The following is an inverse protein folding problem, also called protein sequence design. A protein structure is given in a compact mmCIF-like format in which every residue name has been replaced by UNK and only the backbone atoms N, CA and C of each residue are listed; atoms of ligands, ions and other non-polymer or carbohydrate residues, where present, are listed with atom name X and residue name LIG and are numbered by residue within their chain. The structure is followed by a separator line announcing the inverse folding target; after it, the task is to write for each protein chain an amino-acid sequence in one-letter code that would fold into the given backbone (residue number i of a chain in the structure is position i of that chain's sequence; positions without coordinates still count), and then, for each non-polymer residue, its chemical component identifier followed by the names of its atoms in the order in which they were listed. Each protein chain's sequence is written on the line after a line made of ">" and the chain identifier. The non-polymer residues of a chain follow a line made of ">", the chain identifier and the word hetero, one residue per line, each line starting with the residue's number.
data_IF_449004866600
#
_entry.id   IF_449004866600
#
_cell.length_a   1.000
_cell.length_b   1.000
_cell.length_c   1.000
_cell.angle_alpha   90.00
_cell.angle_beta   90.00
_cell.angle_gamma   90.00
#
_symmetry.space_group_name_H-M   'P 1'
#
loop_
_entity.id
_entity.type
_entity.pdbx_description
1 polymer ?
#
# COMPACT_ATOMS: atom_id res chain seq x y z
N UNK A 1 7.20 27.64 1.89
CA UNK A 1 8.56 27.77 1.22
C UNK A 1 7.52 27.77 -0.26
N UNK A 2 8.17 29.45 -0.36
CA UNK A 2 7.37 30.02 -1.87
C UNK A 2 8.77 29.75 -2.89
N UNK A 3 8.57 28.66 -3.77
CA UNK A 3 10.15 28.46 -4.65
C UNK A 3 9.43 29.59 -5.86
N UNK A 4 10.39 30.61 -6.22
CA UNK A 4 9.70 31.66 -7.00
C UNK A 4 10.52 30.94 -8.50
N UNK A 5 9.15 30.70 -9.21
CA UNK A 5 9.13 30.27 -10.49
C UNK A 5 10.26 31.12 -11.69
N UNK A 6 9.92 32.16 -11.30
CA UNK A 6 10.11 33.00 -12.34
C UNK A 6 12.15 32.77 -12.03
N UNK A 7 12.74 32.98 -10.79
CA UNK A 7 14.29 32.77 -10.82
C UNK A 7 14.63 31.14 -11.33
N UNK A 8 13.73 30.33 -10.88
CA UNK A 8 14.76 28.81 -11.08
C UNK A 8 14.11 27.76 -11.64
N UNK A 9 12.64 28.59 -12.56
CA UNK A 9 12.29 27.37 -13.53
C UNK A 9 11.96 26.43 -12.56
N UNK A 10 10.72 25.47 -13.43
CA UNK A 10 10.34 23.89 -12.84
C UNK A 10 11.67 22.81 -12.48
N UNK A 11 11.33 22.46 -11.38
CA UNK A 11 12.15 21.91 -10.80
C UNK A 11 11.23 20.10 -10.86
N UNK A 12 12.17 19.26 -11.47
CA UNK A 12 11.41 17.88 -11.83
C UNK A 12 12.46 16.69 -10.79
N UNK A 13 11.58 15.90 -10.45
CA UNK A 13 12.39 14.43 -10.36
C UNK A 13 11.32 13.75 -10.87
N UNK A 14 12.36 12.71 -11.44
CA UNK A 14 11.66 11.06 -12.14
C UNK A 14 11.89 9.96 -11.25
N UNK A 15 11.11 9.22 -11.36
CA UNK A 15 11.39 8.23 -11.01
C UNK A 15 11.48 6.91 -11.50
N UNK A 16 12.39 5.91 -11.88
CA UNK A 16 12.09 4.93 -13.19
C UNK A 16 11.46 5.47 -14.47
N UNK A 17 11.49 6.65 -15.11
CA UNK A 17 11.59 7.03 -16.10
C UNK A 17 11.51 6.07 -17.64
N UNK A 18 10.46 6.02 -18.01
CA UNK A 18 10.23 4.80 -18.99
C UNK A 18 11.19 5.56 -20.28
N UNK A 19 11.09 6.88 -20.41
CA UNK A 19 12.38 7.79 -21.18
C UNK A 19 13.12 8.41 -20.73
N UNK A 20 14.27 7.84 -20.69
CA UNK A 20 15.39 8.91 -20.27
C UNK A 20 15.54 10.39 -20.44
N UNK A 21 15.70 11.03 -19.58
CA UNK A 21 15.63 12.60 -19.58
C UNK A 21 16.91 13.41 -20.33
N UNK A 22 16.56 13.71 -21.15
CA UNK A 22 17.56 14.92 -22.22
C UNK A 22 18.92 15.19 -20.77
N UNK A 23 20.16 14.83 -21.23
CA UNK A 23 20.93 14.76 -20.29
C UNK A 23 21.59 16.59 -19.73
N UNK A 24 20.87 17.11 -20.70
CA UNK A 24 21.90 18.87 -20.29
C UNK A 24 20.45 19.26 -19.67
N UNK A 25 19.47 18.71 -18.66
CA UNK A 25 18.41 18.82 -18.06
C UNK A 25 18.50 18.28 -16.37
N UNK A 26 19.47 17.11 -16.57
CA UNK A 26 19.42 16.44 -15.47
C UNK A 26 20.47 17.23 -14.87
N UNK A 27 20.30 17.81 -13.35
CA UNK A 27 20.67 18.08 -12.34
C UNK A 27 21.74 17.22 -11.94
N UNK A 28 20.97 16.18 -11.35
CA UNK A 28 21.89 14.78 -11.02
C UNK A 28 20.83 14.33 -10.79
N UNK A 29 21.69 12.57 -10.93
CA UNK A 29 20.94 11.31 -10.33
C UNK A 29 21.97 10.42 -9.19
N UNK A 30 20.48 9.96 -8.98
CA UNK A 30 20.81 8.94 -7.54
C UNK A 30 20.33 7.42 -8.01
N UNK A 31 21.07 6.22 -8.26
CA UNK A 31 20.66 4.70 -7.99
C UNK A 31 20.75 4.84 -6.49
N UNK A 32 19.47 3.94 -5.79
CA UNK A 32 18.82 3.57 -5.16
C UNK A 32 18.50 2.18 -5.79
N UNK A 33 19.34 1.30 -4.20
CA UNK A 33 18.04 -0.46 -5.18
C UNK A 33 17.71 -0.12 -3.46
N UNK A 34 15.77 -0.74 -3.66
CA UNK A 34 14.92 -1.27 -2.67
C UNK A 34 15.16 -2.51 -2.43
N UNK A 35 14.75 -2.67 -1.05
CA UNK A 35 14.43 -3.69 -0.66
C UNK A 35 13.15 -3.97 -1.24
N UNK A 36 13.24 -5.64 -2.31
CA UNK A 36 11.66 -6.46 -2.63
C UNK A 36 11.20 -6.85 -1.45
N UNK A 37 10.46 -6.13 -0.62
CA UNK A 37 9.28 -6.52 0.13
C UNK A 37 8.04 -7.29 0.10
N UNK A 38 7.62 -7.40 -1.46
CA UNK A 38 6.83 -8.68 -1.96
C UNK A 38 7.19 -10.32 -1.77
N UNK A 39 8.72 -10.54 -1.34
CA UNK A 39 8.83 -11.75 -1.30
C UNK A 39 9.04 -11.99 0.37
N UNK A 40 9.17 -11.08 0.96
CA UNK A 40 9.74 -10.99 2.53
C UNK A 40 8.51 -11.56 3.56
N UNK A 41 9.12 -12.50 3.64
CA UNK A 41 8.37 -13.49 4.93
C UNK A 41 8.52 -12.39 6.15
N UNK A 42 7.20 -12.41 7.00
CA UNK A 42 7.17 -11.12 8.01
C UNK A 42 8.44 -11.83 9.23
N UNK A 43 8.93 -13.00 8.76
CA UNK A 43 9.60 -13.57 10.19
C UNK A 43 10.62 -12.83 10.38
N UNK A 44 11.62 -12.04 9.19
CA UNK A 44 12.83 -11.57 9.07
C UNK A 44 12.90 -9.81 9.91
N UNK A 45 11.31 -10.01 10.12
CA UNK A 45 11.37 -8.87 10.98
C UNK A 45 10.92 -9.18 12.51
N UNK A 46 10.87 -10.17 12.57
CA UNK A 46 11.14 -10.67 14.00
C UNK A 46 12.28 -11.38 14.22
N UNK A 47 13.19 -11.30 13.56
CA UNK A 47 14.79 -11.76 13.76
C UNK A 47 15.48 -10.66 14.79
N UNK A 48 14.87 -9.55 15.02
CA UNK A 48 15.69 -8.15 15.68
C UNK A 48 16.42 -8.91 16.74
N UNK A 49 17.65 -8.78 16.69
CA UNK A 49 19.02 -9.26 17.62
C UNK A 49 19.48 -10.89 17.56
N UNK A 50 19.15 -10.96 16.70
CA UNK A 50 19.60 -12.86 15.88
C UNK A 50 20.89 -12.32 15.16
N UNK A 51 21.14 -11.32 14.46
CA UNK A 51 22.16 -11.01 14.33
C UNK A 51 23.36 -9.82 15.33
N UNK A 52 23.06 -9.59 16.41
CA UNK A 52 23.27 -8.63 17.20
C UNK A 52 24.51 -9.58 18.01
N UNK A 53 25.88 -8.80 18.38
CA UNK A 53 26.64 -9.32 19.32
C UNK A 53 26.73 -7.90 20.35
N UNK A 54 27.66 -8.77 21.74
CA UNK A 54 27.90 -7.83 22.83
C UNK A 54 28.20 -6.59 22.13
N UNK A 55 29.02 -6.38 20.56
CA UNK A 55 29.87 -5.46 20.14
C UNK A 55 29.59 -4.85 19.50
N UNK A 56 28.32 -5.69 18.35
CA UNK A 56 28.14 -5.08 16.92
C UNK A 56 26.61 -5.05 17.24
N UNK A 57 25.96 -4.15 16.96
CA UNK A 57 24.58 -3.83 16.83
C UNK A 57 23.56 -3.73 15.24
N UNK A 58 22.89 -4.08 14.73
CA UNK A 58 22.42 -3.86 13.50
C UNK A 58 21.28 -3.02 13.52
N UNK A 59 21.42 -1.77 12.56
CA UNK A 59 20.08 -0.90 12.02
C UNK A 59 19.64 -1.11 10.78
N UNK A 60 18.24 -0.27 10.81
CA UNK A 60 18.07 0.40 9.08
C UNK A 60 16.59 -0.04 9.43
N UNK A 61 15.96 0.03 8.34
CA UNK A 61 14.58 0.33 7.85
C UNK A 61 14.79 -0.89 7.59
N UNK A 62 15.03 -2.31 7.29
CA UNK A 62 14.71 -3.42 6.52
C UNK A 62 14.67 -4.36 7.72
N UNK A 63 14.66 -3.98 9.21
CA UNK A 63 14.61 -4.18 10.37
C UNK A 63 12.96 -4.57 11.05
N UNK A 64 12.18 -3.19 9.73
CA UNK A 64 11.13 -3.34 10.06
C UNK A 64 10.73 -3.13 8.65
N UNK A 65 9.40 -2.51 8.20
CA UNK A 65 8.70 -2.28 6.89
C UNK A 65 9.10 -1.54 5.80
N UNK A 66 10.64 -1.20 5.79
CA UNK A 66 11.58 -0.49 4.87
C UNK A 66 10.84 0.99 4.96
N UNK A 67 10.49 1.31 5.95
CA UNK A 67 10.16 3.00 5.99
C UNK A 67 11.22 3.72 6.40
N UNK A 68 11.65 4.99 6.47
CA UNK A 68 12.47 5.85 6.97
C UNK A 68 12.33 5.81 8.18
N UNK A 69 10.82 5.48 8.94
CA UNK A 69 10.66 5.61 10.40
C UNK A 69 11.08 4.54 10.73
N UNK A 70 11.40 3.06 10.62
CA UNK A 70 11.64 2.41 10.85
C UNK A 70 13.05 2.18 11.14
N UNK A 71 13.60 2.84 9.94
CA UNK A 71 14.99 2.63 9.90
C UNK A 71 15.52 3.65 11.34
N UNK A 72 14.83 5.02 11.04
CA UNK A 72 14.94 6.05 12.87
C UNK A 72 14.90 5.29 13.87
N UNK A 73 13.47 4.50 13.89
CA UNK A 73 13.17 3.56 15.36
C UNK A 73 14.44 2.72 15.66
N UNK A 74 14.84 2.00 14.81
CA UNK A 74 15.96 0.75 14.80
C UNK A 74 17.22 1.62 15.25
N UNK A 75 17.30 2.47 15.08
CA UNK A 75 18.52 3.51 15.58
C UNK A 75 18.94 3.73 16.71
N UNK A 76 17.49 4.41 17.30
CA UNK A 76 17.14 4.92 18.57
C UNK A 76 17.32 3.88 19.43
N UNK A 77 16.50 2.80 18.91
CA UNK A 77 15.85 1.59 19.70
C UNK A 77 17.42 0.81 20.45
N UNK A 78 18.18 0.95 19.54
CA UNK A 78 19.77 0.12 19.83
C UNK A 78 20.53 1.25 20.70
N UNK A 79 20.81 2.71 20.39
CA UNK A 79 21.02 3.84 21.07
C UNK A 79 20.54 3.51 22.46
N UNK A 80 19.47 3.37 22.75
CA UNK A 80 18.87 3.19 24.01
C UNK A 80 19.40 1.95 24.82
N UNK A 81 19.48 0.79 24.21
CA UNK A 81 19.85 -0.42 24.34
C UNK A 81 21.30 -0.52 25.21
N UNK A 82 22.46 0.31 24.44
CA UNK A 82 23.15 0.55 24.55
C UNK A 82 23.77 1.85 25.84
N UNK A 83 22.31 2.19 26.27
CA UNK A 83 23.02 3.29 27.85
C UNK A 83 22.81 4.50 26.89
N UNK A 84 21.88 4.81 26.07
CA UNK A 84 22.00 6.38 25.44
C UNK A 84 20.43 6.87 26.17
N UNK A 85 20.13 8.22 26.74
CA UNK A 85 19.14 8.52 27.46
C UNK A 85 18.37 9.52 25.65
N UNK A 86 17.45 9.22 25.28
CA UNK A 86 16.47 9.99 24.79
C UNK A 86 15.38 11.36 25.25
N UNK A 87 15.84 12.19 24.42
CA UNK A 87 14.44 13.31 25.23
C UNK A 87 13.11 13.55 24.86
N UNK A 88 13.12 12.31 24.44
CA UNK A 88 11.43 12.09 24.20
C UNK A 88 11.36 10.35 24.45
N UNK A 89 10.01 9.97 24.32
CA UNK A 89 9.51 7.92 24.74
C UNK A 89 9.88 8.14 22.99
N UNK A 90 10.56 6.80 23.15
CA UNK A 90 10.53 6.09 21.42
C UNK A 90 9.31 5.54 21.51
N UNK A 91 7.96 6.20 20.42
CA UNK A 91 7.55 4.81 20.08
C UNK A 91 7.51 4.31 18.83
N UNK A 92 7.29 2.83 18.92
CA UNK A 92 7.00 2.06 17.68
C UNK A 92 6.23 2.35 16.56
N UNK A 93 6.80 2.50 15.44
CA UNK A 93 6.20 2.68 14.26
C UNK A 93 5.28 1.61 13.93
N UNK A 94 3.84 2.27 14.15
CA UNK A 94 2.80 0.88 13.52
C UNK A 94 1.99 1.54 12.20
N UNK A 95 2.24 0.19 11.03
CA UNK A 95 1.24 0.15 10.00
C UNK A 95 -0.43 0.18 10.34
N UNK A 96 -1.11 1.24 10.35
CA UNK A 96 -2.34 1.10 9.75
C UNK A 96 -2.57 -0.16 8.80
N UNK A 97 -2.65 -1.42 8.79
CA UNK A 97 -2.80 -2.66 8.38
C UNK A 97 -1.92 -3.92 9.04
N UNK A 98 -0.77 -3.55 9.44
CA UNK A 98 -0.53 -4.13 10.50
C UNK A 98 -0.88 -5.18 11.91
N UNK A 99 -1.46 -4.53 12.26
CA UNK A 99 -2.71 -4.64 13.64
C UNK A 99 -3.79 -5.03 13.00
N UNK A 100 -4.23 -6.23 12.93
CA UNK A 100 -5.67 -6.96 12.93
C UNK A 100 -5.64 -7.85 12.14
N UNK A 101 -5.57 -9.50 12.63
CA UNK A 101 -6.00 -10.55 11.87
C UNK A 101 -7.32 -9.99 11.18
N UNK A 102 -7.44 -9.96 9.69
CA UNK A 102 -8.83 -9.88 9.14
C UNK A 102 -9.93 -11.02 10.11
N UNK A 103 -10.19 -10.78 10.79
CA UNK A 103 -11.01 -11.56 11.51
C UNK A 103 -11.42 -12.86 10.63
N UNK A 104 -11.68 -14.35 11.04
CA UNK A 104 -11.96 -14.77 10.53
C UNK A 104 -13.20 -14.91 9.79
N UNK A 105 -14.46 -14.58 11.22
CA UNK A 105 -15.74 -13.98 10.23
C UNK A 105 -16.07 -13.23 9.43
N UNK A 106 -15.32 -12.06 9.66
CA UNK A 106 -15.26 -11.36 8.67
C UNK A 106 -15.09 -11.82 6.91
N UNK A 107 -13.44 -11.80 6.55
CA UNK A 107 -12.93 -12.66 5.63
C UNK A 107 -14.51 -14.02 5.31
N UNK A 108 -14.64 -14.86 5.89
CA UNK A 108 -15.28 -15.43 5.40
C UNK A 108 -17.06 -15.00 5.19
N UNK A 109 -17.48 -13.78 6.19
CA UNK A 109 -19.01 -12.86 5.18
C UNK A 109 -18.43 -12.15 3.71
N UNK A 110 -17.51 -11.62 3.95
CA UNK A 110 -17.15 -11.27 2.64
C UNK A 110 -16.93 -12.08 1.11
N UNK A 111 -16.69 -13.21 1.80
CA UNK A 111 -16.58 -14.35 0.60
C UNK A 111 -17.96 -14.82 0.26
N UNK A 112 -18.51 -15.14 1.34
CA UNK A 112 -20.32 -15.20 1.08
C UNK A 112 -20.89 -14.24 0.11
N UNK A 113 -20.66 -13.17 0.65
CA UNK A 113 -21.24 -12.00 -0.59
C UNK A 113 -20.91 -12.11 -1.24
N UNK A 114 -19.29 -11.96 -1.97
CA UNK A 114 -19.29 -12.12 -3.36
C UNK A 114 -19.06 -12.95 -4.03
N UNK A 115 -19.51 -14.23 -3.66
CA UNK A 115 -19.42 -16.12 -4.33
C UNK A 115 -20.78 -16.16 -4.64
N UNK A 116 -22.16 -15.63 -3.66
CA UNK A 116 -23.52 -15.95 -3.32
C UNK A 116 -24.05 -15.05 -3.65
N UNK A 117 -24.29 -13.60 -2.40
CA UNK A 117 -24.98 -12.58 -2.76
C UNK A 117 -25.15 -11.78 -3.92
N UNK A 118 -23.72 -11.95 -4.10
CA UNK A 118 -23.57 -10.85 -5.42
C UNK A 118 -24.22 -11.36 -6.78
N UNK A 119 -23.88 -12.64 -6.58
CA UNK A 119 -24.63 -13.42 -8.29
C UNK A 119 -25.62 -13.46 -8.07
N UNK A 120 -26.24 -13.37 -7.17
CA UNK A 120 -28.06 -13.78 -7.14
C UNK A 120 -28.95 -12.26 -6.94
N UNK A 121 -27.85 -11.32 -7.01
CA UNK A 121 -28.58 -9.90 -7.00
C UNK A 121 -28.28 -9.12 -8.53
N UNK A 122 -27.10 -9.81 -8.72
CA UNK A 122 -27.25 -9.72 -10.74
C UNK A 122 -28.27 -10.55 -11.33
N UNK A 123 -28.42 -11.60 -10.72
CA UNK A 123 -29.55 -12.75 -11.22
C UNK A 123 -31.00 -12.02 -11.23
N UNK A 124 -30.98 -11.66 -10.20
CA UNK A 124 -32.48 -10.75 -10.32
C UNK A 124 -32.79 -9.51 -10.75
N UNK A 125 -31.73 -8.23 -10.97
CA UNK A 125 -31.61 -7.31 -11.53
C UNK A 125 -31.73 -7.71 -13.16
N UNK A 126 -30.90 -8.09 -14.01
CA UNK A 126 -31.13 -9.24 -15.48
C UNK A 126 -32.71 -9.39 -15.25
N UNK A 127 -33.35 -10.35 -14.48
CA UNK A 127 -34.42 -11.14 -14.76
C UNK A 127 -35.33 -9.80 -14.90
N UNK A 128 -35.52 -8.99 -13.87
CA UNK A 128 -36.36 -7.73 -13.89
C UNK A 128 -36.12 -6.86 -15.48
N UNK A 129 -35.21 -6.48 -15.93
CA UNK A 129 -34.67 -6.34 -17.10
C UNK A 129 -35.87 -6.80 -18.16
N UNK A 130 -35.42 -8.22 -17.90
CA UNK A 130 -36.10 -9.21 -19.07
C UNK A 130 -37.84 -9.25 -18.73
N UNK A 131 -38.20 -9.42 -18.11
CA UNK A 131 -39.66 -9.06 -17.49
C UNK A 131 -40.15 -7.13 -17.96
N UNK A 132 -39.46 -6.41 -18.00
CA UNK A 132 -39.67 -5.24 -18.52
C UNK A 132 -39.55 -5.53 -19.81
N UNK A 133 -38.67 -5.89 -20.77
CA UNK A 133 -38.96 -5.94 -22.23
C UNK A 133 -39.83 -6.58 -22.84
N UNK A 134 -39.98 -7.71 -22.06
CA UNK A 134 -41.24 -8.59 -22.29
C UNK A 134 -42.62 -7.67 -22.32
N UNK A 135 -42.47 -6.84 -21.40
CA UNK A 135 -44.36 -6.41 -21.16
C UNK A 135 -44.17 -5.17 -22.36
N UNK A 136 -43.29 -4.58 -22.39
CA UNK A 136 -42.93 -3.34 -23.90
C UNK A 136 -43.34 -4.27 -24.45
N UNK A 137 -42.45 -5.43 -25.12
CA UNK A 137 -42.95 -5.96 -26.34
C UNK A 137 -44.16 -6.66 -26.24
N UNK A 138 -44.96 -6.67 -25.58
CA UNK A 138 -46.25 -7.23 -25.35
C UNK A 138 -47.10 -6.09 -25.64
N UNK A 139 -46.90 -4.71 -25.43
CA UNK A 139 -47.79 -3.57 -25.51
C UNK A 139 -47.32 -3.35 -26.63
N UNK A 140 -46.55 -2.86 -27.05
CA UNK A 140 -46.13 -2.65 -28.81
C UNK A 140 -47.00 -4.03 -29.37
N UNK A 141 -46.87 -4.99 -29.50
CA UNK A 141 -47.61 -5.55 -30.37
C UNK A 141 -49.07 -5.73 -29.68
N UNK A 142 -49.94 -5.36 -28.89
CA UNK A 142 -51.29 -4.76 -28.57
C UNK A 142 -51.65 -3.42 -29.46
N UNK A 143 -51.05 -2.36 -29.33
CA UNK A 143 -51.09 -0.99 -30.29
C UNK A 143 -50.69 -1.24 -31.31
N UNK A 144 -49.54 -1.94 -32.01
CA UNK A 144 -49.67 -1.90 -33.41
C UNK A 144 -49.58 -3.69 -34.10
N UNK A 145 -50.75 -3.87 -33.72
CA UNK A 145 -51.15 -5.18 -34.51
C UNK A 145 -51.04 -5.17 -36.30
N UNK A 146 -49.60 -6.06 -36.54
CA UNK A 146 -50.39 -5.24 -37.99
C UNK A 146 -50.93 -6.99 -38.61
#
# INVERSE_FOLDING_TARGET
>A
MNIDLLCHGYVFVSINPVVEPNSRMVVTSAKTRNVDLTIKDADIFHKDGLLDSESVKFIGSWFGLGTLEDGCYSGLSKAVELGANLPFELAKPQLLGGSKSVNPIFAKAFAVYIFIVFPILEIIDKLKYVIIVAIIAALVAYFYPF
#
